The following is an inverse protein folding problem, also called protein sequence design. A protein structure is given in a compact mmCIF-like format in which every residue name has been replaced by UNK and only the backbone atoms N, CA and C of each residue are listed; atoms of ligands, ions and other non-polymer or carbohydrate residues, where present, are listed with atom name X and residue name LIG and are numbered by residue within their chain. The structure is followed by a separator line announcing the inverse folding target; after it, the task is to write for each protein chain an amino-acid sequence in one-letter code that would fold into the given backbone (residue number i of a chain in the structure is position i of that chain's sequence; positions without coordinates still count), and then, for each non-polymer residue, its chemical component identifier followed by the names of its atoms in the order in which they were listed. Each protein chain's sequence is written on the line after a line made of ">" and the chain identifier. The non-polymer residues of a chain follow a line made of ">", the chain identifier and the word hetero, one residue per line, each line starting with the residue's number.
data_IF_446598232770
#
_entry.id   IF_446598232770
#
_cell.length_a   1.000
_cell.length_b   1.000
_cell.length_c   1.000
_cell.angle_alpha   90.00
_cell.angle_beta   90.00
_cell.angle_gamma   90.00
#
_symmetry.space_group_name_H-M   'P 1'
#
loop_
_entity.id
_entity.type
_entity.pdbx_description
1 polymer ?
#
# COMPACT_ATOMS: atom_id res chain seq x y z
N UNK A 1 -9.11 0.77 -15.62
CA UNK A 1 -9.86 -0.18 -14.56
C UNK A 1 -9.05 0.02 -13.30
N UNK A 2 -9.86 -0.25 -12.44
CA UNK A 2 -9.73 0.01 -11.11
C UNK A 2 -8.78 -1.48 -10.67
N UNK A 3 -7.89 -1.17 -10.24
CA UNK A 3 -6.83 -2.40 -9.51
C UNK A 3 -7.61 -3.26 -8.78
N UNK A 4 -7.48 -4.68 -8.60
CA UNK A 4 -8.67 -5.77 -7.12
C UNK A 4 -7.87 -4.84 -5.97
N UNK A 5 -8.31 -4.51 -5.57
CA UNK A 5 -8.03 -4.47 -3.72
C UNK A 5 -7.68 -5.29 -3.75
N UNK A 6 -6.09 -5.76 -2.80
CA UNK A 6 -5.17 -6.49 -2.72
C UNK A 6 -5.75 -6.66 -0.86
N UNK A 7 -4.97 -7.27 -0.44
CA UNK A 7 -5.02 -7.82 1.34
C UNK A 7 -3.94 -6.42 1.69
N UNK A 8 -2.94 -6.41 1.17
CA UNK A 8 -2.14 -5.15 1.50
C UNK A 8 -2.77 -3.92 1.66
N UNK A 9 -3.37 -3.73 0.54
CA UNK A 9 -4.49 -2.38 0.57
C UNK A 9 -5.70 -2.13 1.46
N UNK A 10 -6.11 -3.43 1.51
CA UNK A 10 -7.28 -3.42 2.52
C UNK A 10 -6.83 -3.21 4.15
N UNK A 11 -5.65 -3.77 4.55
CA UNK A 11 -4.37 -3.89 5.64
C UNK A 11 -4.66 -2.58 5.71
N UNK A 12 -3.94 -1.13 5.22
CA UNK A 12 -3.52 0.02 4.70
C UNK A 12 -5.37 0.78 5.32
N UNK A 13 -5.83 0.84 4.60
CA UNK A 13 -7.27 1.49 4.66
C UNK A 13 -7.73 1.05 6.38
N UNK A 14 -7.50 0.14 6.75
CA UNK A 14 -7.77 -0.38 7.79
C UNK A 14 -7.36 0.06 9.14
N UNK A 15 -6.25 0.19 8.59
CA UNK A 15 -5.35 1.23 9.33
C UNK A 15 -5.44 2.71 9.78
N UNK A 16 -5.92 3.35 8.41
CA UNK A 16 -6.08 4.61 8.11
C UNK A 16 -7.04 4.58 9.10
N UNK A 17 -8.16 3.90 9.16
CA UNK A 17 -9.65 4.35 9.41
C UNK A 17 -9.51 4.69 11.23
N UNK A 18 -8.77 3.09 11.72
CA UNK A 18 -8.46 3.10 12.90
C UNK A 18 -7.71 3.72 13.46
N UNK A 19 -6.51 3.98 13.15
CA UNK A 19 -5.66 4.60 13.90
C UNK A 19 -5.12 6.35 13.29
N UNK A 20 -5.56 7.22 12.21
CA UNK A 20 -6.10 8.12 11.89
C UNK A 20 -7.15 8.45 11.14
N UNK A 21 -8.78 8.44 11.68
CA UNK A 21 -9.39 8.54 11.20
C UNK A 21 -9.76 10.23 10.71
N UNK A 22 -9.31 11.01 11.36
CA UNK A 22 -9.55 12.14 10.51
C UNK A 22 -8.42 12.67 9.13
N UNK A 23 -7.35 11.68 9.27
CA UNK A 23 -6.56 11.76 7.79
C UNK A 23 -7.01 10.89 6.99
N UNK A 24 -8.02 9.83 7.36
CA UNK A 24 -7.98 8.64 6.90
C UNK A 24 -8.67 8.70 5.33
N UNK A 25 -9.40 9.50 4.67
CA UNK A 25 -9.57 10.02 3.22
C UNK A 25 -8.06 10.49 2.97
N UNK A 26 -7.78 11.37 3.00
CA UNK A 26 -6.41 12.08 2.37
C UNK A 26 -5.53 10.94 2.60
N UNK A 27 -5.33 9.63 3.13
CA UNK A 27 -4.57 8.99 3.70
C UNK A 27 -4.55 7.89 2.03
N UNK A 28 -5.83 7.40 2.02
CA UNK A 28 -6.13 6.78 1.13
C UNK A 28 -5.83 7.38 -0.58
N UNK A 29 -6.56 8.61 -0.53
CA UNK A 29 -6.15 9.16 -2.00
C UNK A 29 -4.75 9.16 -2.27
N UNK A 30 -4.17 9.72 -1.46
CA UNK A 30 -2.30 9.77 -1.50
C UNK A 30 -1.97 8.29 -1.85
N UNK A 31 -2.41 7.48 -1.43
CA UNK A 31 -2.41 5.49 -1.51
C UNK A 31 -2.60 5.44 -2.60
N UNK A 32 -4.11 5.71 -3.04
CA UNK A 32 -3.99 5.13 -4.49
C UNK A 32 -3.58 5.70 -5.44
N UNK A 33 -3.18 7.38 -5.46
CA UNK A 33 -2.54 8.08 -6.32
C UNK A 33 -1.10 7.37 -6.54
N UNK A 34 -0.79 7.11 -5.66
CA UNK A 34 0.77 6.26 -5.45
C UNK A 34 1.11 5.07 -5.95
N UNK A 35 -0.18 4.32 -5.17
CA UNK A 35 -0.38 2.96 -6.10
C UNK A 35 -0.27 2.99 -7.45
N UNK A 36 -1.37 4.02 -8.09
CA UNK A 36 -1.47 3.96 -9.69
C UNK A 36 -0.24 4.21 -10.35
N UNK A 37 0.74 5.37 -10.11
CA UNK A 37 1.63 5.65 -10.46
C UNK A 37 3.03 4.71 -10.62
N UNK A 38 2.92 4.06 -9.77
CA UNK A 38 3.96 3.11 -9.18
C UNK A 38 4.11 1.74 -10.56
N UNK A 39 2.38 1.52 -10.79
CA UNK A 39 1.29 0.57 -11.46
C UNK A 39 1.96 0.78 -13.06
N UNK A 40 1.77 2.63 -13.58
CA UNK A 40 1.97 2.51 -14.73
C UNK A 40 3.51 2.79 -15.23
N UNK A 41 4.37 2.93 -13.92
CA UNK A 41 5.76 3.33 -14.13
C UNK A 41 6.44 1.31 -14.18
N UNK A 42 5.71 0.64 -13.93
CA UNK A 42 6.10 -0.92 -14.34
C UNK A 42 5.06 -1.34 -15.26
N UNK A 43 4.37 -0.84 -16.08
CA UNK A 43 3.61 -1.40 -16.70
C UNK A 43 4.56 -2.17 -18.08
N UNK A 44 5.15 -2.17 -18.15
CA UNK A 44 6.57 -3.38 -18.85
C UNK A 44 6.75 -4.24 -18.65
N UNK A 45 6.46 -4.78 -17.56
CA UNK A 45 7.28 -5.23 -16.88
C UNK A 45 6.17 -7.17 -16.92
N UNK A 46 7.05 -8.11 -17.02
CA UNK A 46 6.45 -9.49 -17.21
C UNK A 46 5.74 -9.79 -16.65
N UNK A 47 4.45 -10.75 -16.77
CA UNK A 47 3.32 -10.92 -16.48
C UNK A 47 4.01 -11.67 -15.47
N UNK A 48 4.74 -12.71 -14.71
CA UNK A 48 5.23 -12.76 -13.82
C UNK A 48 5.29 -12.07 -12.82
N UNK A 49 5.94 -11.16 -12.94
CA UNK A 49 6.80 -10.12 -12.20
C UNK A 49 5.91 -8.76 -12.02
N UNK A 50 4.98 -8.34 -13.03
CA UNK A 50 3.69 -7.90 -12.60
C UNK A 50 3.01 -8.55 -11.67
N UNK A 51 2.43 -9.63 -11.65
CA UNK A 51 1.68 -10.54 -10.63
C UNK A 51 2.11 -9.92 -9.03
N UNK A 52 3.34 -10.54 -8.64
CA UNK A 52 3.95 -10.02 -7.31
C UNK A 52 4.16 -8.48 -7.20
N UNK A 53 4.57 -7.62 -8.25
CA UNK A 53 3.85 -6.50 -8.32
C UNK A 53 2.83 -5.47 -7.75
N UNK A 54 1.48 -5.73 -8.45
CA UNK A 54 0.92 -5.55 -8.01
C UNK A 54 0.08 -6.22 -6.31
N UNK A 55 0.84 -6.60 -5.99
CA UNK A 55 -0.03 -7.71 -4.88
C UNK A 55 0.49 -7.66 -3.45
N UNK A 56 1.84 -7.60 -3.55
CA UNK A 56 2.59 -7.36 -2.39
C UNK A 56 3.74 -5.75 -2.78
N UNK A 57 4.67 -6.06 -3.86
CA UNK A 57 5.52 -5.06 -3.44
C UNK A 57 5.04 -3.47 -4.24
N UNK A 58 4.13 -2.97 -5.08
CA UNK A 58 3.93 -1.90 -5.13
C UNK A 58 2.98 -1.33 -3.75
N UNK A 59 1.95 -2.11 -3.42
CA UNK A 59 1.15 -1.56 -2.53
C UNK A 59 1.89 -1.33 -1.40
N UNK A 60 2.98 -2.25 -0.91
CA UNK A 60 3.59 -1.85 0.36
C UNK A 60 4.85 -0.56 0.06
N UNK A 61 5.39 -0.28 -0.54
CA UNK A 61 5.89 0.69 -1.26
C UNK A 61 4.71 1.84 -1.06
N UNK A 62 3.56 1.70 -1.36
CA UNK A 62 2.81 3.12 -1.36
C UNK A 62 2.59 3.42 0.19
N UNK A 63 1.77 1.73 0.89
CA UNK A 63 1.31 1.59 2.22
C UNK A 63 2.36 3.01 3.12
N UNK A 64 4.00 2.35 2.84
CA UNK A 64 5.14 3.29 3.49
C UNK A 64 5.39 3.88 3.21
N UNK A 65 5.50 4.87 1.79
CA UNK A 65 5.21 6.61 1.27
C UNK A 65 4.22 7.07 2.25
N UNK A 66 3.20 6.84 1.75
CA UNK A 66 1.81 7.66 2.76
C UNK A 66 2.03 7.52 3.86
N UNK A 67 2.10 6.38 4.71
CA UNK A 67 2.18 6.45 6.17
C UNK A 67 3.43 7.31 6.78
N UNK A 68 4.35 7.43 6.30
CA UNK A 68 5.26 8.30 6.40
C UNK A 68 5.17 9.94 7.17
N UNK A 69 3.61 10.13 5.95
CA UNK A 69 3.48 11.69 6.14
C UNK A 69 2.50 11.43 8.15
N UNK A 70 1.98 10.22 8.63
CA UNK A 70 1.74 10.19 9.95
C UNK A 70 2.05 9.69 10.98
N UNK A 71 3.59 9.31 10.48
CA UNK A 71 3.98 8.44 11.66
C UNK A 71 5.31 8.01 10.82
N UNK A 72 6.79 8.14 11.90
CA UNK A 72 8.15 7.94 12.23
C UNK A 72 8.44 7.07 10.81
N UNK A 73 9.29 7.39 10.32
CA UNK A 73 9.90 6.32 9.33
C UNK A 73 9.85 4.39 9.38
N UNK A 74 10.70 4.38 10.74
CA UNK A 74 11.19 3.48 11.41
C UNK A 74 9.39 2.41 11.72
N UNK A 75 8.45 3.24 11.96
CA UNK A 75 6.99 2.54 12.61
C UNK A 75 6.42 2.37 11.25
N UNK A 76 6.39 3.22 10.38
CA UNK A 76 6.08 2.98 8.87
C UNK A 76 6.46 1.55 8.31
N UNK A 77 7.50 1.51 8.67
CA UNK A 77 8.03 0.46 8.08
C UNK A 77 7.33 -0.92 9.03
N UNK A 78 7.73 -0.98 9.92
CA UNK A 78 7.05 -2.11 10.69
C UNK A 78 5.66 -2.28 11.23
N UNK A 79 4.92 -1.18 10.44
CA UNK A 79 3.53 -1.59 9.89
C UNK A 79 3.33 -2.40 8.62
N UNK A 80 3.77 -1.77 7.84
CA UNK A 80 4.12 -2.65 6.26
C UNK A 80 4.48 -4.03 6.35
N UNK A 81 5.71 -4.44 7.58
CA UNK A 81 5.97 -5.37 7.36
C UNK A 81 4.75 -6.57 8.38
N UNK A 82 3.78 -6.06 8.72
CA UNK A 82 2.95 -6.44 9.58
C UNK A 82 1.84 -7.10 8.64
N UNK A 83 1.43 -6.45 7.57
CA UNK A 83 0.78 -6.56 6.78
C UNK A 83 0.89 -7.59 6.06
N UNK A 84 2.53 -7.60 5.55
CA UNK A 84 2.95 -8.63 4.87
C UNK A 84 3.18 -10.42 5.33
N UNK A 85 3.47 -10.12 7.03
CA UNK A 85 3.24 -11.52 7.27
C UNK A 85 2.12 -11.53 7.49
N UNK A 86 0.83 -11.07 8.01
CA UNK A 86 -0.41 -11.62 7.60
C UNK A 86 -0.37 -12.15 6.14
N UNK A 87 -0.02 -11.70 5.17
CA UNK A 87 -0.58 -12.34 3.77
C UNK A 87 0.18 -13.82 3.85
N UNK A 88 1.03 -13.92 4.58
CA UNK A 88 2.45 -15.45 4.92
C UNK A 88 1.25 -16.38 5.07
N UNK A 89 0.60 -16.11 6.06
CA UNK A 89 -0.62 -16.99 7.16
C UNK A 89 -1.41 -17.83 6.40
#
# INVERSE_FOLDING_TARGET
>A
MKAKETYLSRDFRETAAQRFPAQAKQLNAAFDMRLNALLAENAGASKEKQYHLKRQILPGIAAYETLQRVMPKEEALQTVHGYVEHLAR
#
